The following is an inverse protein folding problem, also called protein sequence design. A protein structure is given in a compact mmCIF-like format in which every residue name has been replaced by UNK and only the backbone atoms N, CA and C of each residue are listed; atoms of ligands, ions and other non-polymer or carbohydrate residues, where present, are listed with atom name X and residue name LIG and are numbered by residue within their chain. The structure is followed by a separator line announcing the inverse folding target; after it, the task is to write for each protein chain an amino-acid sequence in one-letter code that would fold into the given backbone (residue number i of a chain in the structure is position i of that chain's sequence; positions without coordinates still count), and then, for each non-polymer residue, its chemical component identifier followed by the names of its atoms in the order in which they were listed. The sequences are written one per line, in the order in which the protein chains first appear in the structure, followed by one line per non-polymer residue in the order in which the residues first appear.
data_IF_775364998257
#
_entry.id   IF_775364998257
#
_cell.length_a   1.000
_cell.length_b   1.000
_cell.length_c   1.000
_cell.angle_alpha   90.00
_cell.angle_beta   90.00
_cell.angle_gamma   90.00
#
_symmetry.space_group_name_H-M   'P 1'
#
loop_
_entity.id
_entity.type
_entity.pdbx_description
1 polymer ?
#
# COMPACT_ATOMS: atom_id res chain seq x y z
N UNK A 1 -13.09 -7.15 16.45
CA UNK A 1 -12.64 -6.86 15.11
C UNK A 1 -11.04 -7.04 15.77
N UNK A 2 -10.21 -8.05 15.52
CA UNK A 2 -8.64 -7.95 15.52
C UNK A 2 -8.07 -6.72 14.86
N UNK A 3 -6.89 -6.46 15.45
CA UNK A 3 -6.09 -4.75 15.40
C UNK A 3 -5.18 -5.70 13.94
N UNK A 4 -4.99 -6.25 13.64
CA UNK A 4 -4.76 -6.53 12.03
C UNK A 4 -5.76 -6.40 11.01
N UNK A 5 -6.98 -7.25 11.36
CA UNK A 5 -8.22 -6.51 10.14
C UNK A 5 -8.58 -5.11 10.97
N UNK A 6 -8.52 -4.11 11.55
CA UNK A 6 -8.78 -2.56 11.76
C UNK A 6 -7.44 -2.27 10.53
N UNK A 7 -6.35 -2.48 10.78
CA UNK A 7 -5.20 -2.10 9.82
C UNK A 7 -5.16 -2.71 8.27
N UNK A 8 -5.93 -3.86 8.17
CA UNK A 8 -6.38 -4.61 7.09
C UNK A 8 -7.72 -2.90 6.17
N UNK A 9 -8.66 -2.69 7.19
CA UNK A 9 -9.11 -1.76 7.03
C UNK A 9 -8.90 -0.30 6.42
N UNK A 10 -7.71 -0.03 6.96
CA UNK A 10 -6.96 1.40 6.82
C UNK A 10 -6.75 1.13 5.88
N UNK A 11 -5.43 -0.12 5.51
CA UNK A 11 -4.92 0.10 4.65
C UNK A 11 -5.80 0.26 2.93
N UNK A 12 -7.18 -0.75 3.27
CA UNK A 12 -7.99 -0.71 1.98
C UNK A 12 -8.79 1.12 1.55
N UNK A 13 -9.01 1.65 2.87
CA UNK A 13 -8.94 3.34 2.86
C UNK A 13 -7.94 3.33 2.19
N UNK A 14 -6.79 3.62 2.81
CA UNK A 14 -5.39 3.92 2.14
C UNK A 14 -5.19 3.48 0.87
N UNK A 15 -5.71 2.63 -0.17
CA UNK A 15 -5.56 2.24 -1.48
C UNK A 15 -6.89 2.69 -2.30
N UNK A 16 -7.98 3.00 -1.59
CA UNK A 16 -8.86 3.71 -2.36
C UNK A 16 -8.76 5.47 -2.75
N UNK A 17 -8.06 6.07 -1.11
CA UNK A 17 -7.38 7.30 -1.26
C UNK A 17 -6.46 7.70 -2.49
N UNK A 18 -5.38 6.76 -2.57
CA UNK A 18 -4.11 6.33 -3.56
C UNK A 18 -4.82 6.35 -4.64
N UNK A 19 -5.55 5.58 -5.33
CA UNK A 19 -6.38 5.39 -6.81
C UNK A 19 -7.02 6.17 -7.01
N UNK A 20 -7.97 6.99 -6.44
CA UNK A 20 -8.19 8.25 -6.48
C UNK A 20 -7.41 9.33 -6.99
N UNK A 21 -6.37 9.81 -5.94
CA UNK A 21 -5.36 10.46 -6.20
C UNK A 21 -4.67 10.29 -7.40
N UNK A 22 -4.23 8.74 -7.81
CA UNK A 22 -3.33 8.90 -9.11
C UNK A 22 -4.24 9.28 -10.28
N UNK A 23 -5.24 8.55 -10.17
CA UNK A 23 -6.44 8.91 -11.42
C UNK A 23 -6.69 10.29 -11.64
N UNK A 24 -6.94 11.20 -10.67
CA UNK A 24 -6.50 12.65 -10.62
C UNK A 24 -5.56 13.30 -11.16
N UNK A 25 -4.50 13.02 -10.55
CA UNK A 25 -3.09 13.98 -10.69
C UNK A 25 -2.65 13.57 -12.38
N UNK A 26 -2.74 11.96 -12.99
CA UNK A 26 -2.50 11.87 -14.42
C UNK A 26 -4.05 12.50 -15.37
N UNK A 27 -5.36 12.52 -14.81
CA UNK A 27 -6.11 12.87 -15.38
C UNK A 27 -5.95 14.68 -15.74
N UNK A 28 -5.37 15.38 -14.64
CA UNK A 28 -4.79 16.88 -14.38
C UNK A 28 -3.54 16.82 -15.45
N UNK A 29 -2.99 15.60 -15.58
CA UNK A 29 -1.68 15.76 -15.88
C UNK A 29 -1.50 16.22 -18.24
N UNK A 30 -3.05 15.28 -18.55
CA UNK A 30 -3.19 15.84 -19.68
C UNK A 30 -4.48 17.22 -20.07
N UNK A 31 -4.88 17.38 -19.29
CA UNK A 31 -6.07 18.45 -19.12
C UNK A 31 -7.15 18.08 -18.87
N UNK A 32 -8.61 19.07 -18.66
CA UNK A 32 -9.91 18.36 -18.31
C UNK A 32 -10.60 18.18 -19.39
N UNK A 33 -10.06 18.64 -20.99
CA UNK A 33 -10.36 17.93 -22.04
C UNK A 33 -10.23 16.23 -22.45
N UNK A 34 -8.85 15.91 -21.88
CA UNK A 34 -8.64 14.52 -22.15
C UNK A 34 -9.43 13.84 -21.07
N UNK A 35 -9.61 14.30 -19.71
CA UNK A 35 -10.29 13.68 -18.89
C UNK A 35 -11.74 13.27 -18.97
N UNK A 36 -12.61 14.41 -19.69
CA UNK A 36 -13.80 14.40 -20.12
C UNK A 36 -14.13 13.55 -20.86
N UNK A 37 -12.98 12.99 -22.17
CA UNK A 37 -13.39 12.51 -23.61
C UNK A 37 -13.25 11.41 -23.64
N UNK A 38 -13.00 10.27 -24.39
CA UNK A 38 -12.71 8.81 -25.12
C UNK A 38 -11.67 8.56 -24.55
N UNK A 39 -10.47 9.03 -23.86
CA UNK A 39 -9.58 8.78 -23.49
C UNK A 39 -8.80 7.44 -24.08
N UNK A 40 -8.74 7.35 -25.92
CA UNK A 40 -8.19 6.75 -26.66
C UNK A 40 -6.79 6.60 -26.92
N UNK A 41 -6.63 8.02 -26.69
CA UNK A 41 -4.88 8.47 -26.85
C UNK A 41 -4.06 8.10 -26.13
N UNK A 42 -3.05 8.38 -26.09
CA UNK A 42 -1.82 7.42 -25.23
C UNK A 42 -2.02 8.64 -24.15
N UNK A 43 -1.73 8.24 -22.67
CA UNK A 43 -2.19 9.09 -21.97
C UNK A 43 -0.12 9.66 -21.34
N UNK A 44 0.45 10.85 -21.97
CA UNK A 44 1.13 11.25 -21.47
C UNK A 44 1.18 11.86 -19.99
N UNK A 45 2.20 11.09 -19.11
CA UNK A 45 1.91 11.95 -17.88
C UNK A 45 2.90 12.97 -17.74
N UNK A 46 2.89 13.79 -16.61
CA UNK A 46 4.25 14.57 -16.43
C UNK A 46 5.02 13.99 -15.08
N UNK A 47 6.12 14.15 -14.67
CA UNK A 47 6.87 13.25 -13.95
C UNK A 47 6.39 12.61 -12.78
N UNK A 48 5.15 13.62 -11.98
CA UNK A 48 4.64 13.36 -10.53
C UNK A 48 3.37 12.70 -11.00
N UNK A 49 2.70 12.65 -12.14
CA UNK A 49 2.31 11.69 -12.60
C UNK A 49 2.54 9.70 -12.43
N UNK A 50 3.51 10.06 -13.24
CA UNK A 50 4.47 8.72 -13.16
C UNK A 50 4.56 7.90 -12.05
N UNK A 51 5.31 9.63 -11.39
CA UNK A 51 5.95 8.66 -10.11
C UNK A 51 5.09 8.14 -8.88
N UNK A 52 3.42 8.43 -8.30
CA UNK A 52 2.28 8.31 -8.19
C UNK A 52 1.88 6.54 -8.75
N UNK A 53 1.69 6.87 -10.12
CA UNK A 53 1.48 5.26 -10.62
C UNK A 53 1.97 4.56 -10.41
N UNK A 54 3.66 4.35 -10.59
CA UNK A 54 4.44 3.65 -9.98
C UNK A 54 4.67 3.35 -8.82
N UNK A 55 4.22 3.94 -7.67
CA UNK A 55 3.96 3.58 -6.34
C UNK A 55 2.52 3.43 -5.66
N UNK A 56 1.30 3.32 -6.59
CA UNK A 56 0.28 2.51 -6.80
C UNK A 56 0.44 0.98 -7.17
N UNK A 57 1.40 0.96 -8.43
CA UNK A 57 1.78 -0.17 -8.41
C UNK A 57 2.73 -1.04 -7.63
N UNK A 58 3.07 -0.64 -6.91
CA UNK A 58 3.84 -0.98 -6.01
C UNK A 58 3.23 -1.68 -4.58
N UNK A 59 2.35 -0.74 -4.47
CA UNK A 59 1.46 -0.93 -3.31
C UNK A 59 0.69 -2.43 -3.62
N UNK A 60 0.15 -2.02 -4.59
CA UNK A 60 -0.57 -3.36 -5.40
C UNK A 60 0.15 -4.52 -4.88
N UNK A 61 1.03 -4.53 -5.64
CA UNK A 61 1.93 -5.89 -5.65
C UNK A 61 2.25 -6.64 -3.80
N UNK A 62 1.82 -6.09 -3.09
CA UNK A 62 2.64 -6.60 -1.47
C UNK A 62 1.01 -6.81 -1.08
N UNK A 63 -0.03 -5.63 -1.52
CA UNK A 63 -1.39 -5.84 -0.60
C UNK A 63 -2.15 -6.96 -0.86
N UNK A 64 -2.38 -7.65 -1.87
CA UNK A 64 -2.72 -8.93 -1.46
C UNK A 64 -2.36 -9.72 -0.29
N UNK A 65 -0.85 -9.84 -0.03
CA UNK A 65 0.05 -10.53 0.89
C UNK A 65 -0.61 -10.22 1.98
N UNK A 66 -0.73 -8.62 2.46
CA UNK A 66 -0.84 -8.06 3.66
C UNK A 66 -2.14 -8.62 3.65
N UNK A 67 -3.40 -8.53 2.76
CA UNK A 67 -4.47 -8.84 3.17
C UNK A 67 -5.00 -10.33 3.21
N UNK A 68 -4.28 -10.76 2.78
CA UNK A 68 -4.10 -12.90 3.05
C UNK A 68 -4.18 -12.86 4.33
N UNK A 69 -2.47 -12.41 5.07
CA UNK A 69 -2.03 -12.33 6.66
C UNK A 69 -2.72 -11.80 7.29
N UNK A 70 -3.56 -10.86 7.28
CA UNK A 70 -4.58 -10.28 8.13
C UNK A 70 -5.90 -11.22 7.99
N UNK A 71 -6.00 -11.29 6.92
CA UNK A 71 -7.48 -12.62 7.22
C UNK A 71 -7.26 -13.92 7.40
N UNK A 72 -6.30 -14.84 7.42
CA UNK A 72 -5.72 -15.81 8.00
C UNK A 72 -5.54 -15.61 9.30
N UNK A 73 -4.71 -14.83 10.09
CA UNK A 73 -4.25 -14.03 11.36
C UNK A 73 -5.91 -14.45 12.48
N UNK A 74 -7.14 -13.97 11.43
CA UNK A 74 -8.16 -13.71 11.94
C UNK A 74 -9.42 -15.03 11.75
N UNK A 75 -9.09 -15.40 10.89
CA UNK A 75 -9.47 -17.16 10.60
C UNK A 75 -8.96 -18.24 11.31
N UNK A 76 -8.02 -18.06 11.65
CA UNK A 76 -7.07 -18.86 12.44
C UNK A 76 -7.03 -18.73 14.28
N UNK A 77 -7.62 -17.75 14.36
CA UNK A 77 -7.07 -17.17 15.47
C UNK A 77 -5.84 -17.60 16.74
N UNK A 78 -4.91 -16.90 15.59
CA UNK A 78 -3.51 -16.89 15.52
C UNK A 78 -2.82 -15.72 15.65
N UNK A 79 -3.62 -14.50 16.25
CA UNK A 79 -3.19 -13.13 15.87
C UNK A 79 -2.92 -13.31 17.62
N UNK A 80 -1.32 -12.58 17.41
CA UNK A 80 -0.19 -11.70 18.68
C UNK A 80 0.24 -10.45 18.61
N UNK A 81 0.45 -10.02 19.49
CA UNK A 81 0.65 -8.66 19.43
C UNK A 81 2.07 -8.41 18.62
N UNK A 82 2.66 -9.49 18.01
CA UNK A 82 3.65 -9.33 17.01
C UNK A 82 2.79 -9.00 15.59
N UNK A 83 2.24 -9.66 15.15
CA UNK A 83 1.05 -9.75 14.18
C UNK A 83 0.51 -8.28 13.70
N UNK A 84 0.08 -8.03 15.47
CA UNK A 84 -0.61 -6.86 15.24
C UNK A 84 0.41 -5.20 15.13
N UNK A 85 1.88 -5.71 16.19
CA UNK A 85 3.10 -4.27 15.40
C UNK A 85 3.13 -5.14 13.50
N UNK A 86 2.98 -6.22 13.35
CA UNK A 86 3.80 -5.90 11.64
C UNK A 86 3.00 -5.42 11.13
N UNK A 87 1.57 -5.69 11.32
CA UNK A 87 0.49 -5.20 10.71
C UNK A 87 0.31 -3.39 10.45
N UNK A 88 0.26 -2.69 11.81
CA UNK A 88 0.70 -1.39 12.07
C UNK A 88 1.89 -0.99 11.28
N UNK A 89 2.95 -1.77 11.24
CA UNK A 89 4.22 -1.13 10.80
C UNK A 89 3.95 -1.08 8.91
N UNK A 90 3.52 -2.18 8.48
CA UNK A 90 3.37 -2.27 6.83
C UNK A 90 2.12 -0.96 6.68
N UNK A 91 1.34 -1.01 7.48
CA UNK A 91 0.33 0.38 7.10
C UNK A 91 1.10 1.48 7.32
N UNK A 92 1.74 2.03 8.50
CA UNK A 92 2.40 3.09 8.45
C UNK A 92 3.54 3.53 7.56
N UNK A 93 4.21 2.24 7.25
CA UNK A 93 5.20 2.73 6.40
C UNK A 93 5.06 2.80 4.86
N UNK A 94 3.75 1.74 4.57
CA UNK A 94 2.87 2.25 2.98
C UNK A 94 2.24 3.76 3.11
N UNK A 95 1.78 4.42 4.33
CA UNK A 95 1.49 6.06 4.61
C UNK A 95 2.58 7.01 4.25
N UNK A 96 4.16 6.50 4.84
CA UNK A 96 5.37 7.22 4.66
C UNK A 96 5.28 6.66 3.03
N UNK A 97 5.29 5.70 2.60
CA UNK A 97 6.00 5.78 1.39
C UNK A 97 5.46 6.77 -0.11
N UNK A 98 4.19 6.68 0.08
CA UNK A 98 3.71 7.11 -1.05
C UNK A 98 4.39 9.05 -0.98
N UNK A 99 4.06 9.47 -0.33
CA UNK A 99 4.85 10.91 -0.50
C UNK A 99 6.25 10.99 -0.92
N UNK A 100 7.24 9.59 0.14
CA UNK A 100 9.10 9.75 -0.43
C UNK A 100 8.55 9.47 -1.65
N UNK A 101 8.02 8.02 -2.78
CA UNK A 101 7.92 8.56 -4.09
C UNK A 101 7.58 9.43 -4.76
N UNK A 102 6.58 10.13 -4.16
CA UNK A 102 6.33 11.58 -5.06
C UNK A 102 7.08 12.66 -5.10
N UNK A 103 8.05 12.66 -4.01
CA UNK A 103 8.95 14.08 -3.88
C UNK A 103 10.40 13.55 -4.81
N UNK A 104 10.52 12.11 -4.99
CA UNK A 104 11.63 11.71 -5.60
C UNK A 104 12.80 11.84 -4.92
N UNK A 105 12.65 11.63 -3.36
CA UNK A 105 13.92 11.28 -2.58
C UNK A 105 13.94 9.75 -2.86
N UNK A 106 15.08 9.26 -3.06
CA UNK A 106 15.37 8.05 -3.82
C UNK A 106 15.44 7.12 -2.22
N UNK A 107 15.96 7.54 -1.08
CA UNK A 107 16.64 6.74 0.05
C UNK A 107 15.12 6.51 1.25
N UNK A 108 14.60 7.67 0.97
CA UNK A 108 13.77 7.35 2.51
C UNK A 108 12.36 6.41 1.76
N UNK A 109 12.62 6.27 0.26
CA UNK A 109 11.26 5.26 -0.32
C UNK A 109 11.49 3.70 0.05
N UNK A 110 12.75 3.68 -0.40
CA UNK A 110 13.88 2.32 -0.26
C UNK A 110 13.69 1.60 1.74
N UNK A 111 14.00 2.59 2.61
CA UNK A 111 13.69 2.68 3.66
C UNK A 111 12.02 2.57 3.78
N UNK A 112 11.11 2.67 3.60
CA UNK A 112 9.42 2.38 3.80
C UNK A 112 9.53 0.81 3.52
N UNK A 113 10.11 0.61 2.02
CA UNK A 113 9.69 -0.49 1.47
C UNK A 113 10.50 -1.81 2.13
N UNK A 114 11.65 -1.58 2.74
CA UNK A 114 12.09 -2.94 2.99
C UNK A 114 11.03 -2.42 4.62
N UNK A 115 11.10 -1.42 5.45
CA UNK A 115 9.66 -0.97 6.25
C UNK A 115 8.56 -1.97 6.20
N UNK A 116 8.14 -1.97 5.44
CA UNK A 116 6.63 -2.98 5.00
C UNK A 116 7.02 -3.91 5.00
N UNK A 117 7.98 -4.83 3.86
CA UNK A 117 8.43 -6.25 4.03
C UNK A 117 8.65 -6.87 5.81
N UNK A 118 9.55 -5.90 6.19
CA UNK A 118 9.56 -6.60 8.14
C UNK A 118 8.05 -6.60 8.41
N UNK A 119 7.07 -5.57 8.13
CA UNK A 119 6.19 -5.86 8.86
C UNK A 119 5.12 -7.25 8.54
N UNK A 120 5.30 -7.18 7.15
CA UNK A 120 4.69 -8.78 6.70
C UNK A 120 5.58 -9.69 7.07
N UNK A 121 6.66 -9.88 7.36
CA UNK A 121 7.66 -10.55 8.01
C UNK A 121 6.76 -11.02 9.55
N UNK A 122 6.88 -10.01 10.14
CA UNK A 122 6.06 -10.27 11.71
C UNK A 122 4.70 -10.49 11.83
N UNK A 123 3.63 -10.45 10.70
CA UNK A 123 2.56 -10.92 10.71
C UNK A 123 2.48 -12.30 10.51
N UNK A 124 4.17 -13.08 9.76
CA UNK A 124 4.10 -14.11 9.39
C UNK A 124 4.34 -15.02 10.45
N UNK A 125 5.29 -14.26 11.41
CA UNK A 125 5.61 -15.12 12.83
C UNK A 125 4.83 -16.00 13.56
N UNK A 126 3.86 -15.65 14.09
CA UNK A 126 2.55 -16.00 14.72
C UNK A 126 2.86 -18.18 14.29
N UNK A 127 2.21 -18.16 13.17
CA UNK A 127 2.52 -19.92 12.75
C UNK A 127 3.32 -20.81 12.71
N UNK A 128 4.23 -19.81 12.55
CA UNK A 128 5.76 -20.78 13.26
C UNK A 128 6.00 -20.83 14.45
N UNK A 129 5.85 -19.95 15.40
CA UNK A 129 6.02 -20.01 17.04
C UNK A 129 5.02 -21.31 17.59
N UNK A 130 4.06 -20.92 17.28
CA UNK A 130 2.55 -21.18 18.12
C UNK A 130 2.43 -22.64 17.71
N UNK A 131 3.16 -23.30 16.62
CA UNK A 131 3.13 -24.74 16.03
C UNK A 131 3.80 -25.86 16.89
N UNK A 132 4.20 -25.63 18.23
CA UNK A 132 4.74 -26.18 19.65
C UNK A 132 3.98 -26.11 20.53
#
# INVERSE_FOLDING_TARGET
MTSELTYLLYTVILLIVHVLFQATLSDLSKGLGWALGPQDEPRDQNAVADRVQRALRNFLETFPAFAALALMLAVTDSGTAQSALGAAVYFWARIAYIPAFASGLPLVRSIAWFTSLGGLLLMILPFFISAT
#
